data_IF_981548503559
#
_entry.id   IF_981548503559
#
_cell.length_a   1.000
_cell.length_b   1.000
_cell.length_c   1.000
_cell.angle_alpha   90.00
_cell.angle_beta   90.00
_cell.angle_gamma   90.00
#
_symmetry.space_group_name_H-M   'P 1'
#
loop_
_entity.id
_entity.type
_entity.pdbx_description
1 polymer ?
#
# COMPACT_ATOMS: atom_id res chain seq x y z
N UNK A 1 7.87 4.23 0.67
CA UNK A 1 5.90 3.50 -0.31
C UNK A 1 5.12 4.05 0.77
N UNK A 2 4.06 4.35 0.10
CA UNK A 2 2.67 4.45 0.69
C UNK A 2 1.13 3.29 0.21
N UNK A 3 0.76 3.02 1.40
CA UNK A 3 -0.34 1.92 1.45
C UNK A 3 -2.19 2.88 0.73
N UNK A 4 -2.49 2.31 -0.32
CA UNK A 4 -3.65 2.98 0.19
C UNK A 4 -4.90 1.79 -0.65
N UNK A 5 -6.04 2.12 -0.20
CA UNK A 5 -7.57 1.99 -0.71
C UNK A 5 -8.79 3.22 -1.77
N UNK A 6 -8.87 2.19 -2.72
CA UNK A 6 -10.33 2.80 -3.24
C UNK A 6 -11.42 1.91 -3.28
N UNK A 7 -12.19 2.50 -3.55
CA UNK A 7 -14.23 1.70 -3.24
C UNK A 7 -14.19 2.30 -4.89
N UNK A 8 -13.60 2.93 -5.67
CA UNK A 8 -14.29 3.13 -7.03
C UNK A 8 -13.67 2.99 -7.73
N UNK A 9 -12.74 2.50 -7.64
CA UNK A 9 -11.33 1.69 -8.99
C UNK A 9 -12.39 0.78 -9.91
N UNK A 10 -12.25 0.72 -10.99
CA UNK A 10 -13.30 0.09 -11.87
C UNK A 10 -11.97 -1.57 -12.43
N UNK A 11 -10.84 -1.52 -11.65
CA UNK A 11 -10.00 -2.78 -12.16
C UNK A 11 -9.58 -2.58 -13.29
N UNK A 12 -9.91 -1.50 -14.20
CA UNK A 12 -8.61 -1.20 -15.56
C UNK A 12 -7.45 -0.85 -15.28
N UNK A 13 -6.48 -0.96 -16.32
CA UNK A 13 -5.38 -0.43 -15.93
C UNK A 13 -5.45 1.41 -16.50
N UNK A 14 -6.33 1.73 -17.16
CA UNK A 14 -6.88 3.45 -17.45
C UNK A 14 -7.31 3.98 -16.20
N UNK A 15 -8.03 3.17 -15.69
CA UNK A 15 -9.08 3.64 -14.59
C UNK A 15 -8.53 3.69 -13.07
N UNK A 16 -7.09 3.16 -13.27
CA UNK A 16 -5.99 3.48 -12.12
C UNK A 16 -6.05 5.30 -11.66
N UNK A 17 -5.58 5.88 -12.67
CA UNK A 17 -5.44 7.48 -12.74
C UNK A 17 -7.06 7.92 -12.19
N UNK A 18 -7.97 7.56 -12.75
CA UNK A 18 -8.98 8.10 -12.08
C UNK A 18 -9.99 7.40 -10.83
N UNK A 19 -9.67 6.71 -10.42
CA UNK A 19 -10.06 5.99 -9.17
C UNK A 19 -9.59 7.19 -8.13
N UNK A 20 -10.36 6.92 -7.27
CA UNK A 20 -9.99 7.58 -5.46
C UNK A 20 -9.26 7.36 -4.40
N UNK A 21 -7.85 6.97 -4.66
CA UNK A 21 -6.91 6.42 -3.89
C UNK A 21 -6.78 7.73 -2.63
N UNK A 22 -7.18 6.75 -1.61
CA UNK A 22 -6.82 7.00 -0.01
C UNK A 22 -5.89 6.52 0.78
N UNK A 23 -4.66 7.00 1.89
CA UNK A 23 -4.34 6.75 2.09
C UNK A 23 -4.72 5.50 3.66
N UNK A 24 -4.05 4.87 3.66
CA UNK A 24 -3.95 3.68 4.99
C UNK A 24 -2.75 3.93 5.86
N UNK A 25 -2.96 5.08 7.32
CA UNK A 25 -2.25 5.68 7.37
C UNK A 25 -1.40 4.70 8.67
N UNK A 26 -2.35 3.77 9.01
CA UNK A 26 -2.05 3.01 10.40
C UNK A 26 -1.07 2.01 9.96
N UNK A 27 -0.77 1.04 8.40
CA UNK A 27 0.24 0.46 8.29
C UNK A 27 1.37 1.32 8.22
N UNK A 28 2.36 0.71 8.88
CA UNK A 28 3.91 0.95 9.27
C UNK A 28 4.47 0.18 7.38
N UNK A 29 5.57 1.27 7.01
CA UNK A 29 5.99 1.10 6.14
C UNK A 29 7.74 1.29 6.81
N UNK A 30 8.18 0.93 6.40
CA UNK A 30 10.09 1.18 6.05
C UNK A 30 10.23 2.44 6.25
N UNK A 31 10.93 2.89 6.67
CA UNK A 31 11.78 4.38 6.89
C UNK A 31 13.18 4.03 6.11
N UNK A 32 14.27 5.35 5.98
CA UNK A 32 15.29 5.20 5.95
C UNK A 32 16.12 4.82 6.80
N UNK A 33 15.60 4.99 8.16
CA UNK A 33 16.84 5.18 9.01
C UNK A 33 16.17 3.18 9.71
N UNK A 34 15.27 2.57 9.08
CA UNK A 34 14.93 1.23 9.48
C UNK A 34 16.44 0.73 8.50
N UNK A 35 16.42 -0.49 9.61
CA UNK A 35 17.74 -1.53 8.52
C UNK A 35 17.21 -1.92 7.15
N UNK A 36 17.34 -2.13 6.77
CA UNK A 36 17.44 -2.43 4.88
C UNK A 36 17.41 -4.16 4.66
N UNK A 37 18.46 -4.43 6.05
CA UNK A 37 18.30 -6.40 5.93
C UNK A 37 17.82 -7.41 6.75
N UNK A 38 16.81 -6.08 7.45
CA UNK A 38 15.68 -6.49 8.37
C UNK A 38 14.00 -6.68 7.76
N UNK A 39 13.38 -7.68 8.34
CA UNK A 39 11.94 -7.38 7.94
C UNK A 39 10.78 -6.80 8.85
N UNK A 40 10.25 -5.89 8.79
CA UNK A 40 9.11 -4.73 9.60
C UNK A 40 8.06 -5.25 9.54
N UNK A 41 7.12 -6.01 10.39
CA UNK A 41 6.16 -5.65 10.67
C UNK A 41 5.16 -4.56 9.86
N UNK A 42 3.97 -4.20 8.76
CA UNK A 42 3.27 -3.39 8.78
C UNK A 42 2.13 -3.38 9.69
N UNK A 43 1.99 -4.03 10.74
CA UNK A 43 0.74 -4.29 11.84
C UNK A 43 -0.61 -4.26 11.30
N UNK A 44 -1.29 -4.21 11.92
CA UNK A 44 -2.79 -5.02 11.55
C UNK A 44 -3.65 -3.02 11.18
N UNK A 45 -4.27 -2.96 10.24
CA UNK A 45 -4.67 -1.90 9.35
C UNK A 45 -6.52 -2.55 10.15
N UNK A 46 -7.19 -1.27 10.43
CA UNK A 46 -8.48 -1.85 10.86
C UNK A 46 -9.55 -1.13 9.63
N UNK A 47 -9.89 -2.10 8.61
CA UNK A 47 -10.44 -1.39 7.19
C UNK A 47 -12.12 -1.85 8.05
N UNK A 48 -12.30 -2.24 9.15
CA UNK A 48 -14.23 -2.48 9.21
C UNK A 48 -14.61 -0.96 9.11
N UNK A 49 -13.77 0.19 9.21
CA UNK A 49 -15.22 1.65 8.59
C UNK A 49 -15.07 1.77 7.21
N UNK A 50 -14.41 0.59 6.81
CA UNK A 50 -15.13 0.58 4.71
C UNK A 50 -15.86 -0.08 4.86
N UNK A 51 -16.57 -0.48 3.47
CA UNK A 51 -18.08 -1.19 2.80
C UNK A 51 -17.60 -1.16 1.65
N UNK A 52 -18.36 -2.41 1.04
CA UNK A 52 -17.97 -2.48 -0.39
C UNK A 52 -17.04 -3.69 -0.55
N UNK A 53 -16.56 -3.78 -1.71
CA UNK A 53 -15.47 -4.02 -2.56
C UNK A 53 -14.42 -3.04 -2.53
N UNK A 54 -13.55 -3.31 -1.98
CA UNK A 54 -12.61 -2.19 -2.20
C UNK A 54 -10.54 -2.63 -2.58
N UNK A 55 -10.02 -2.05 -3.15
CA UNK A 55 -8.48 -2.49 -3.72
C UNK A 55 -7.74 -1.61 -3.38
N UNK A 56 -6.80 -2.75 -2.71
CA UNK A 56 -5.64 -1.79 -2.11
C UNK A 56 -4.37 -1.81 -2.92
N UNK A 57 -3.77 -0.80 -3.17
CA UNK A 57 -2.59 -0.31 -3.84
C UNK A 57 -1.36 0.13 -2.78
N UNK A 58 -0.21 -0.56 -3.29
CA UNK A 58 1.59 -0.35 -3.16
C UNK A 58 1.71 0.80 -3.66
N UNK A 59 2.13 1.83 -3.84
CA UNK A 59 3.32 2.62 -4.31
C UNK A 59 4.36 3.42 -4.03
N UNK A 60 5.10 2.86 -4.42
CA UNK A 60 6.62 3.94 -4.15
C UNK A 60 6.86 4.71 -5.66
N UNK A 61 6.97 5.98 -5.34
CA UNK A 61 7.43 6.92 -6.11
C UNK A 61 9.23 6.51 -5.87
N UNK A 62 9.51 6.40 -6.70
CA UNK A 62 11.18 6.49 -7.42
C UNK A 62 11.52 8.44 -7.80
N UNK A 63 12.60 8.36 -7.39
CA UNK A 63 13.25 10.27 -7.30
C UNK A 63 13.61 9.97 -9.35
N UNK A 64 13.58 8.70 -9.71
CA UNK A 64 13.33 8.75 -11.56
C UNK A 64 14.86 8.84 -11.82
N UNK A 65 16.28 8.92 -10.71
CA UNK A 65 17.42 8.75 -10.67
C UNK A 65 17.85 7.04 -10.63
N UNK A 66 17.53 6.54 -11.42
CA UNK A 66 18.03 4.61 -11.14
C UNK A 66 19.18 4.23 -10.29
N UNK A 67 19.93 5.18 -9.47
CA UNK A 67 21.04 5.09 -8.89
C UNK A 67 20.49 5.16 -7.46
N UNK A 68 19.51 5.75 -7.16
CA UNK A 68 19.26 6.17 -5.69
C UNK A 68 17.72 5.84 -5.75
N UNK A 69 17.21 5.06 -6.74
CA UNK A 69 15.72 4.55 -6.22
C UNK A 69 15.87 3.02 -5.45
N UNK A 70 15.70 3.33 -4.75
CA UNK A 70 15.35 1.62 -3.87
C UNK A 70 14.51 0.69 -4.13
N UNK A 71 14.67 -0.55 -3.65
CA UNK A 71 13.74 -1.17 -3.70
C UNK A 71 12.70 -1.35 -2.33
N UNK A 72 11.48 -1.11 -2.39
CA UNK A 72 10.90 -2.09 -1.43
C UNK A 72 10.24 -3.52 -1.87
N UNK A 73 10.40 -4.64 -0.88
CA UNK A 73 10.00 -5.82 -0.74
C UNK A 73 8.83 -5.91 -0.21
N UNK A 74 7.87 -7.05 -0.43
CA UNK A 74 6.54 -6.97 0.62
C UNK A 74 6.28 -8.62 0.54
N UNK A 75 6.19 -8.78 1.70
CA UNK A 75 5.56 -10.35 1.71
C UNK A 75 4.47 -10.39 2.98
N UNK A 76 3.77 -11.90 2.86
CA UNK A 76 3.15 -12.33 4.00
C UNK A 76 1.86 -10.87 3.82
N UNK A 77 0.91 -10.44 2.60
CA UNK A 77 -0.09 -9.88 2.42
C UNK A 77 -1.58 -10.51 2.76
N UNK A 78 -1.87 -10.19 4.40
CA UNK A 78 -2.84 -10.63 4.26
C UNK A 78 -4.29 -9.63 4.52
N UNK A 79 -5.42 -10.34 3.66
CA UNK A 79 -6.41 -9.39 4.09
C UNK A 79 -7.91 -10.25 4.58
N UNK A 80 -8.07 -9.86 6.34
CA UNK A 80 -9.03 -11.13 6.73
C UNK A 80 -10.35 -9.94 6.56
N UNK A 81 -11.82 -10.44 6.28
CA UNK A 81 -13.07 -10.24 6.33
C UNK A 81 -13.83 -11.49 7.18
N UNK A 82 -14.86 -11.10 8.03
CA UNK A 82 -15.50 -11.66 9.15
C UNK A 82 -16.55 -11.27 8.33
N UNK A 83 -17.85 -12.04 8.18
CA UNK A 83 -19.06 -11.98 8.04
C UNK A 83 -19.71 -11.78 8.96
#
# INVERSE_FOLDING_TARGET
MEVFYADDWDGTEAGVTAATWRILTDAYVVKDTDSFAEWFSSGNVDLSCISGTIHIAFKYTGSGQSTFDGVYELDDISVDFVE
#
